data_IF_497016825348
#
_entry.id   IF_497016825348
#
_cell.length_a   1.000
_cell.length_b   1.000
_cell.length_c   1.000
_cell.angle_alpha   90.00
_cell.angle_beta   90.00
_cell.angle_gamma   90.00
#
_symmetry.space_group_name_H-M   'P 1'
#
loop_
_entity.id
_entity.type
_entity.pdbx_description
1 polymer ?
#
# COMPACT_ATOMS: atom_id res chain seq x y z
N UNK A 1 19.38 24.19 8.41
CA UNK A 1 18.09 23.36 8.34
C UNK A 1 17.81 21.88 7.52
N UNK A 2 16.89 21.07 8.21
CA UNK A 2 16.82 20.20 6.93
C UNK A 2 16.46 20.76 5.70
N UNK A 3 16.57 20.34 4.82
CA UNK A 3 15.44 20.20 3.02
C UNK A 3 14.16 19.85 3.66
N UNK A 4 13.02 20.95 3.16
CA UNK A 4 11.25 20.53 3.35
C UNK A 4 11.20 20.65 1.81
N UNK A 5 10.50 19.25 2.08
CA UNK A 5 9.61 18.46 0.73
C UNK A 5 8.01 19.18 0.02
N UNK A 6 8.10 18.81 -1.15
CA UNK A 6 6.35 19.10 -1.36
C UNK A 6 5.92 17.98 -1.55
N UNK A 7 4.93 17.35 -1.08
CA UNK A 7 3.90 15.95 -0.74
C UNK A 7 3.11 16.19 -1.52
N UNK A 8 2.77 15.34 -2.28
CA UNK A 8 0.87 14.46 -2.46
C UNK A 8 1.09 12.80 -1.89
N UNK A 9 -0.63 13.09 -1.51
CA UNK A 9 -0.63 11.89 -1.16
C UNK A 9 -2.22 11.39 -2.01
N UNK A 10 -1.79 10.72 -3.08
CA UNK A 10 -3.29 9.88 -3.52
C UNK A 10 -3.71 9.29 -3.07
N UNK A 11 -5.20 9.18 -3.10
CA UNK A 11 -6.14 8.24 -1.15
C UNK A 11 -5.99 8.88 -0.48
N UNK A 12 -5.88 10.07 -0.32
CA UNK A 12 -5.84 10.57 1.31
C UNK A 12 -6.71 10.60 2.49
N UNK A 13 -8.12 10.34 1.80
CA UNK A 13 -9.03 9.85 2.29
C UNK A 13 -9.48 8.25 2.44
N UNK A 14 -8.77 7.52 2.21
CA UNK A 14 -8.40 5.95 2.30
C UNK A 14 -7.98 5.52 3.53
N UNK A 15 -8.32 4.69 4.50
CA UNK A 15 -7.28 4.10 5.25
C UNK A 15 -5.82 4.32 5.24
N UNK A 16 -5.69 3.46 4.35
CA UNK A 16 -3.66 3.80 4.21
C UNK A 16 -3.74 5.53 3.69
N UNK A 17 -3.98 6.20 3.18
CA UNK A 17 -3.86 7.39 2.96
C UNK A 17 -3.92 8.36 4.65
N UNK A 18 -4.76 8.13 5.07
CA UNK A 18 -5.04 8.42 6.55
C UNK A 18 -3.91 8.47 7.38
N UNK A 19 -3.30 6.98 7.17
CA UNK A 19 -2.50 6.32 8.11
C UNK A 19 -0.96 6.92 7.03
N UNK A 20 -0.85 7.60 5.97
CA UNK A 20 0.40 8.23 5.51
C UNK A 20 0.64 9.61 5.99
N UNK A 21 -0.73 9.89 6.43
CA UNK A 21 -0.59 11.52 6.80
C UNK A 21 -0.14 11.47 8.61
N UNK A 22 -0.88 10.50 9.00
CA UNK A 22 -0.42 10.55 10.48
C UNK A 22 1.07 9.97 10.70
N UNK A 23 1.41 9.55 10.19
CA UNK A 23 2.88 8.62 9.73
C UNK A 23 4.00 10.10 9.41
N UNK A 24 3.45 10.65 8.72
CA UNK A 24 4.20 11.58 8.07
C UNK A 24 4.14 12.69 9.25
N UNK A 25 2.84 13.09 10.09
CA UNK A 25 3.49 13.94 11.29
C UNK A 25 3.85 13.51 12.53
N UNK A 26 3.65 12.02 12.92
CA UNK A 26 4.17 11.07 13.66
C UNK A 26 6.14 11.65 13.58
N UNK A 27 6.16 11.22 12.57
CA UNK A 27 7.79 11.05 12.64
C UNK A 27 8.14 12.56 11.91
N UNK A 28 7.68 13.42 11.97
CA UNK A 28 7.98 14.67 11.84
C UNK A 28 8.64 14.94 10.56
N UNK A 29 8.18 14.29 9.32
CA UNK A 29 8.86 14.40 8.00
C UNK A 29 8.36 15.48 7.64
N UNK A 30 9.64 16.27 6.90
CA UNK A 30 9.77 17.45 6.68
C UNK A 30 9.35 18.23 5.67
N UNK A 31 7.89 18.47 5.78
CA UNK A 31 6.64 18.65 4.57
C UNK A 31 6.66 20.50 4.71
N UNK A 32 7.22 20.83 3.08
CA UNK A 32 6.86 22.35 3.03
C UNK A 32 5.08 22.55 2.51
N UNK A 33 5.01 21.97 1.52
CA UNK A 33 3.46 22.28 1.35
C UNK A 33 2.48 20.11 1.18
N UNK A 34 1.62 20.32 1.69
CA UNK A 34 1.02 18.86 1.91
C UNK A 34 -0.07 19.01 0.88
N UNK A 35 -0.87 17.94 -0.10
CA UNK A 35 -1.47 17.85 -1.47
C UNK A 35 -2.15 16.96 -1.29
N UNK A 36 -3.37 16.64 -0.40
CA UNK A 36 -4.05 15.62 -0.25
C UNK A 36 -4.89 15.43 -1.42
N UNK A 37 -5.05 14.53 -1.79
CA UNK A 37 -5.66 14.05 -3.92
C UNK A 37 -6.61 13.15 -3.51
N UNK A 38 -7.50 12.85 -3.65
CA UNK A 38 -8.85 12.14 -3.85
C UNK A 38 -9.40 12.00 -5.09
N UNK A 39 -10.25 11.72 -5.35
CA UNK A 39 -11.45 11.40 -6.78
C UNK A 39 -11.95 12.80 -6.04
N UNK A 40 -12.69 13.04 -7.15
CA UNK A 40 -14.03 14.09 -7.62
C UNK A 40 -14.83 14.08 -6.59
N UNK A 41 -15.32 13.18 -6.04
CA UNK A 41 -16.31 12.12 -4.93
C UNK A 41 -15.71 12.89 -3.46
N UNK A 42 -14.50 13.22 -3.36
CA UNK A 42 -14.06 13.29 -2.11
C UNK A 42 -13.61 14.69 -2.29
N UNK A 43 -12.86 15.72 -3.31
CA UNK A 43 -12.64 16.27 -3.45
C UNK A 43 -13.39 17.48 -3.03
N UNK A 44 -12.67 18.51 -1.95
CA UNK A 44 -13.39 19.26 -1.02
C UNK A 44 -13.79 19.27 0.48
N UNK A 45 -14.07 17.94 0.62
CA UNK A 45 -13.69 17.35 2.31
C UNK A 45 -11.86 18.32 2.70
N UNK A 46 -11.97 18.52 4.07
CA UNK A 46 -10.74 18.66 4.64
C UNK A 46 -10.18 17.41 5.66
N UNK A 47 -8.84 17.47 6.42
CA UNK A 47 -8.07 16.92 6.84
C UNK A 47 -7.74 17.80 7.78
N UNK A 48 -6.46 17.12 8.98
CA UNK A 48 -6.00 17.88 10.09
C UNK A 48 -4.52 17.41 9.33
N UNK A 49 -3.50 18.18 9.17
CA UNK A 49 -2.31 18.02 9.32
C UNK A 49 -0.87 19.09 9.78
N UNK A 50 -0.51 18.86 10.65
CA UNK A 50 0.26 19.64 11.47
C UNK A 50 -0.57 20.82 12.20
N UNK A 51 -1.51 20.41 12.62
CA UNK A 51 -2.69 21.66 13.28
C UNK A 51 -3.30 22.17 12.66
N UNK A 52 -3.11 21.97 11.62
CA UNK A 52 -3.71 22.63 9.95
C UNK A 52 -4.46 22.00 9.40
N UNK A 53 -6.30 22.95 8.89
CA UNK A 53 -6.74 21.97 8.30
C UNK A 53 -6.01 22.69 6.55
N UNK A 54 -6.08 21.16 5.72
CA UNK A 54 -6.04 21.13 4.30
C UNK A 54 -7.32 20.52 3.56
N UNK A 55 -7.28 21.33 2.44
CA UNK A 55 -8.34 20.67 1.90
C UNK A 55 -7.87 19.67 0.64
N UNK A 56 -9.02 18.56 0.66
CA UNK A 56 -8.40 17.61 -0.28
C UNK A 56 -8.95 18.09 -1.60
N UNK A 57 -8.29 17.75 -2.72
CA UNK A 57 -8.09 18.11 -4.28
C UNK A 57 -8.62 16.96 -4.95
N UNK A 58 -9.49 17.59 -5.90
CA UNK A 58 -9.36 16.46 -7.45
C UNK A 58 -7.99 15.96 -7.44
N UNK A 59 -7.63 14.75 -7.77
CA UNK A 59 -6.74 13.72 -8.53
C UNK A 59 -6.40 14.60 -9.78
N UNK A 60 -7.60 14.26 -10.89
CA UNK A 60 -7.47 14.80 -11.63
C UNK A 60 -7.25 16.03 -12.26
N UNK A 61 -7.41 16.82 -11.54
CA UNK A 61 -7.08 18.30 -11.49
C UNK A 61 -5.50 19.17 -11.56
N UNK A 62 -5.13 18.07 -10.61
CA UNK A 62 -3.61 18.26 -9.84
C UNK A 62 -2.41 18.34 -10.77
N UNK A 63 -1.89 19.16 -10.75
CA UNK A 63 -0.50 19.58 -11.43
C UNK A 63 0.66 19.01 -10.45
N UNK A 64 0.96 17.64 -10.87
CA UNK A 64 2.50 17.29 -10.23
C UNK A 64 3.61 18.17 -10.06
N UNK A 65 3.91 18.82 -10.65
CA UNK A 65 4.90 19.80 -11.10
C UNK A 65 5.27 20.65 -9.56
N UNK A 66 4.33 20.48 -9.00
CA UNK A 66 4.35 21.19 -7.09
C UNK A 66 4.68 20.21 -6.50
N UNK A 67 4.47 18.70 -6.48
CA UNK A 67 5.18 17.79 -5.93
C UNK A 67 6.71 16.93 -6.08
N UNK A 68 7.13 16.99 -4.96
CA UNK A 68 8.74 16.23 -5.53
C UNK A 68 8.13 14.96 -4.77
N UNK A 69 7.00 14.57 -4.63
CA UNK A 69 7.66 12.81 -3.88
C UNK A 69 5.52 12.90 -3.86
N UNK A 70 5.56 12.03 -4.26
CA UNK A 70 3.95 11.25 -4.33
C UNK A 70 3.50 10.04 -3.69
N UNK A 71 2.93 9.69 -2.45
CA UNK A 71 2.80 8.61 -1.89
C UNK A 71 1.48 8.01 -2.54
N UNK A 72 1.04 7.22 -3.02
CA UNK A 72 0.22 7.02 -3.80
C UNK A 72 -0.58 5.47 -3.09
N UNK A 73 -1.60 5.36 -3.28
CA UNK A 73 -2.67 4.87 -2.05
C UNK A 73 -4.04 4.79 -2.69
N UNK A 74 -3.95 4.53 -3.78
CA UNK A 74 -5.67 4.72 -4.64
C UNK A 74 -6.38 3.80 -5.22
N UNK A 75 -5.49 2.02 -5.70
CA UNK A 75 -5.72 1.11 -6.44
C UNK A 75 -5.00 1.28 -7.53
N UNK A 76 -5.00 -0.12 -7.78
CA UNK A 76 -3.82 -0.08 -9.32
C UNK A 76 -4.02 0.49 -10.73
N UNK A 77 -5.67 1.11 -10.90
CA UNK A 77 -5.82 1.44 -12.00
C UNK A 77 -5.42 2.89 -12.15
N UNK A 78 -5.56 3.46 -10.50
CA UNK A 78 -4.95 5.00 -10.39
C UNK A 78 -3.94 4.93 -10.44
N UNK A 79 -2.77 4.13 -10.03
CA UNK A 79 -1.66 4.40 -10.30
C UNK A 79 -1.02 4.00 -11.94
N UNK A 80 -1.90 3.17 -12.60
CA UNK A 80 -1.83 3.07 -13.81
C UNK A 80 -1.59 4.01 -14.35
N UNK A 81 -2.98 4.82 -14.07
CA UNK A 81 -2.73 6.40 -15.05
C UNK A 81 -1.87 7.37 -14.47
N UNK A 82 -2.20 7.72 -13.35
CA UNK A 82 -0.92 8.66 -12.69
C UNK A 82 0.52 8.47 -12.12
N UNK A 83 0.62 7.55 -11.58
CA UNK A 83 2.10 7.61 -11.33
C UNK A 83 2.79 7.90 -12.37
N UNK A 84 2.65 7.15 -13.84
CA UNK A 84 3.52 8.08 -15.40
C UNK A 84 3.51 9.51 -15.13
N UNK A 85 2.44 9.97 -14.58
CA UNK A 85 2.00 11.31 -15.05
C UNK A 85 2.84 12.01 -14.58
N UNK A 86 3.22 11.71 -13.14
CA UNK A 86 3.71 12.41 -11.40
C UNK A 86 5.18 12.79 -11.87
N UNK A 87 5.48 10.83 -11.70
CA UNK A 87 7.05 10.66 -12.62
C UNK A 87 7.42 11.50 -13.52
N UNK A 88 7.28 12.33 -14.94
CA UNK A 88 6.97 12.87 -16.04
C UNK A 88 6.84 13.88 -15.98
N UNK A 89 6.36 14.59 -14.68
CA UNK A 89 6.02 15.83 -14.38
C UNK A 89 7.53 16.21 -13.35
N UNK A 90 8.45 14.71 -12.94
CA UNK A 90 9.58 15.04 -12.09
C UNK A 90 9.23 14.81 -10.45
N UNK A 91 8.25 14.06 -10.27
CA UNK A 91 7.55 13.82 -8.96
C UNK A 91 8.27 12.55 -8.92
N UNK A 92 9.18 12.40 -7.66
CA UNK A 92 9.42 11.01 -7.07
C UNK A 92 8.24 10.30 -6.58
N UNK A 93 7.30 8.95 -7.40
CA UNK A 93 6.46 7.98 -7.02
C UNK A 93 6.61 7.28 -5.81
N UNK A 94 5.99 6.92 -4.67
CA UNK A 94 6.21 6.05 -3.84
C UNK A 94 4.62 5.01 -4.16
N UNK A 95 5.00 4.09 -5.19
CA UNK A 95 3.33 3.19 -5.20
C UNK A 95 2.94 1.94 -4.12
N UNK A 96 1.97 2.23 -3.58
CA UNK A 96 1.41 1.40 -1.91
C UNK A 96 0.26 0.72 -3.08
N UNK A 97 0.51 0.15 -4.17
CA UNK A 97 -0.37 -0.77 -5.25
C UNK A 97 0.28 -1.55 -5.89
N UNK A 98 -0.07 -3.09 -6.18
CA UNK A 98 0.31 -3.88 -7.27
C UNK A 98 1.09 -3.85 -8.30
N UNK A 99 0.70 -2.92 -9.09
CA UNK A 99 0.45 -2.29 -9.83
C UNK A 99 1.86 -2.45 -10.26
N UNK A 100 2.99 -2.05 -10.19
CA UNK A 100 4.10 -1.72 -10.60
C UNK A 100 5.52 -2.83 -10.09
N UNK A 101 4.68 -3.62 -9.13
CA UNK A 101 5.68 -4.42 -8.12
C UNK A 101 6.28 -5.64 -8.68
N UNK A 102 5.74 -6.11 -10.12
CA UNK A 102 6.60 -6.82 -11.00
C UNK A 102 7.70 -6.28 -12.24
N UNK A 103 7.37 -5.17 -12.51
CA UNK A 103 7.78 -4.46 -13.63
C UNK A 103 9.87 -4.20 -13.12
N UNK A 104 10.48 -5.04 -14.16
CA UNK A 104 12.00 -4.79 -14.02
C UNK A 104 12.59 -3.78 -13.91
N UNK A 105 11.71 -2.32 -14.06
CA UNK A 105 13.17 -1.26 -14.19
C UNK A 105 12.18 0.01 -13.14
N UNK A 106 11.60 -1.17 -12.18
CA UNK A 106 10.60 -0.01 -10.74
C UNK A 106 11.28 -1.34 -9.92
N UNK A 107 12.20 -0.58 -9.14
CA UNK A 107 12.53 -1.31 -7.73
C UNK A 107 11.56 -1.23 -6.68
N UNK A 108 11.47 -2.83 -6.13
CA UNK A 108 10.51 -3.09 -4.87
C UNK A 108 11.06 -2.89 -4.01
N UNK A 109 11.23 -2.10 -2.87
CA UNK A 109 11.62 -1.47 -1.58
C UNK A 109 11.38 -1.97 -0.11
N UNK A 110 11.92 -2.70 0.32
CA UNK A 110 11.96 -2.38 2.20
C UNK A 110 12.93 -2.23 2.21
N UNK A 111 13.23 -0.97 3.28
CA UNK A 111 13.97 -0.05 3.58
C UNK A 111 15.26 -1.31 4.24
N UNK A 112 14.78 -1.75 5.10
CA UNK A 112 15.58 -3.05 6.12
C UNK A 112 16.18 -4.04 5.44
N UNK A 113 15.75 -4.15 4.13
CA UNK A 113 16.12 -5.72 3.25
C UNK A 113 17.13 -5.34 2.33
N UNK A 114 17.18 -4.59 1.16
CA UNK A 114 16.96 -4.33 0.19
C UNK A 114 17.36 -2.46 -0.30
N UNK A 115 17.53 -1.53 0.81
CA UNK A 115 17.88 -0.23 0.18
C UNK A 115 18.95 0.32 -0.74
N UNK A 116 19.71 -0.33 -0.88
CA UNK A 116 20.65 -0.51 -2.19
C UNK A 116 20.20 -0.12 -3.71
N UNK A 117 19.06 -0.91 -3.94
CA UNK A 117 17.79 -1.10 -4.77
C UNK A 117 17.25 0.21 -4.97
N UNK A 118 17.21 0.98 -4.00
CA UNK A 118 16.76 2.48 -4.38
C UNK A 118 17.74 2.87 -5.31
N UNK A 119 18.74 3.59 -5.55
CA UNK A 119 18.88 3.90 -6.56
C UNK A 119 19.12 3.63 -7.83
N UNK A 120 17.96 3.14 -8.33
CA UNK A 120 17.26 2.53 -9.73
C UNK A 120 16.37 3.08 -9.99
N UNK A 121 15.36 3.95 -8.99
CA UNK A 121 14.22 4.61 -8.86
C UNK A 121 14.43 5.67 -10.04
N UNK A 122 15.59 6.55 -10.38
CA UNK A 122 15.36 7.36 -11.61
C UNK A 122 15.60 6.99 -12.67
N UNK A 123 15.23 5.99 -13.37
CA UNK A 123 15.05 5.12 -14.41
C UNK A 123 13.69 5.91 -14.89
N UNK A 124 12.51 5.44 -13.85
CA UNK A 124 11.17 5.57 -14.03
C UNK A 124 10.32 6.74 -12.92
N UNK A 125 11.50 7.32 -11.90
CA UNK A 125 10.49 8.11 -10.85
C UNK A 125 9.36 7.21 -9.84
N UNK A 126 9.79 5.83 -10.51
CA UNK A 126 8.78 5.16 -9.49
C UNK A 126 9.61 4.12 -8.07
N UNK A 127 8.79 3.96 -7.36
CA UNK A 127 9.55 2.90 -6.17
C UNK A 127 7.65 2.45 -5.95
N UNK A 128 7.43 0.67 -6.35
CA UNK A 128 7.10 -0.01 -5.54
C UNK A 128 7.24 -0.48 -4.31
N UNK A 129 5.96 0.24 -3.47
CA UNK A 129 5.79 -0.30 -1.75
C UNK A 129 5.19 -1.97 -2.39
N UNK A 130 5.92 -2.65 -1.39
CA UNK A 130 5.68 -4.22 -1.34
C UNK A 130 3.96 -4.42 -1.15
N UNK A 131 3.87 -5.85 -1.18
CA UNK A 131 2.74 -6.62 -0.34
C UNK A 131 2.58 -6.21 1.48
N UNK A 132 2.01 -6.23 2.24
CA UNK A 132 1.66 -5.67 3.24
C UNK A 132 2.57 -7.39 3.91
N UNK A 133 1.96 -8.43 3.81
CA UNK A 133 2.59 -9.41 4.48
C UNK A 133 3.68 -10.05 3.86
N UNK A 134 4.46 -9.91 2.47
CA UNK A 134 5.54 -9.62 2.63
C UNK A 134 6.64 -8.97 3.24
N UNK A 135 6.00 -7.57 3.57
CA UNK A 135 6.93 -6.55 4.32
C UNK A 135 7.30 -7.25 5.67
N UNK A 136 6.27 -7.70 6.28
CA UNK A 136 6.65 -8.10 8.10
C UNK A 136 6.87 -9.21 7.58
N UNK A 137 7.03 -10.11 6.77
CA UNK A 137 7.87 -11.90 6.76
C UNK A 137 9.52 -11.11 6.19
N UNK A 138 9.47 -10.13 5.36
CA UNK A 138 10.84 -9.96 5.29
C UNK A 138 11.83 -9.45 5.79
N UNK A 139 10.86 -8.28 6.70
CA UNK A 139 12.00 -7.64 8.04
C UNK A 139 12.57 -8.69 8.69
N UNK A 140 11.87 -9.82 9.51
CA UNK A 140 12.18 -10.50 10.18
C UNK A 140 13.03 -11.66 9.55
N UNK A 141 12.99 -11.62 8.54
CA UNK A 141 13.59 -13.34 7.67
C UNK A 141 14.98 -12.41 7.61
N UNK A 142 15.27 -11.41 7.46
CA UNK A 142 16.29 -10.52 6.41
C UNK A 142 17.87 -10.96 7.09
N UNK A 143 17.68 -10.69 8.90
CA UNK A 143 18.85 -10.93 9.41
C UNK A 143 19.05 -12.21 9.69
N UNK A 144 18.02 -13.74 9.06
CA UNK A 144 18.80 -14.66 8.97
C UNK A 144 19.18 -15.42 7.83
N UNK A 145 18.36 -15.03 6.46
CA UNK A 145 18.62 -14.85 5.56
C UNK A 145 20.13 -14.60 5.35
N UNK A 146 20.92 -13.60 6.01
CA UNK A 146 22.12 -13.05 5.41
C UNK A 146 23.23 -14.27 6.96
N UNK A 147 22.97 -14.50 7.78
CA UNK A 147 23.62 -15.26 8.45
C UNK A 147 23.63 -17.13 8.34
N UNK A 148 22.86 -17.33 7.56
CA UNK A 148 22.77 -18.42 7.10
C UNK A 148 21.98 -19.34 5.91
N UNK A 149 21.11 -18.23 4.97
CA UNK A 149 20.28 -18.40 4.24
C UNK A 149 19.27 -19.14 4.13
N UNK A 150 18.16 -18.75 3.44
CA UNK A 150 16.87 -19.49 3.96
C UNK A 150 16.67 -20.36 2.37
N UNK A 151 16.74 -21.84 2.13
CA UNK A 151 16.01 -22.76 1.11
C UNK A 151 14.40 -22.49 0.89
N UNK A 152 13.78 -22.54 1.70
CA UNK A 152 12.48 -22.78 1.70
C UNK A 152 11.77 -21.99 2.95
N UNK A 153 10.52 -21.11 2.57
CA UNK A 153 9.71 -20.43 3.29
C UNK A 153 8.12 -21.49 3.53
N UNK A 154 7.65 -22.04 4.73
CA UNK A 154 6.35 -22.31 4.83
C UNK A 154 5.59 -20.80 5.54
N UNK A 155 4.93 -20.66 5.06
CA UNK A 155 3.95 -19.39 6.08
C UNK A 155 2.52 -19.84 5.58
N UNK A 156 1.73 -19.60 6.84
CA UNK A 156 0.33 -19.67 6.80
C UNK A 156 0.20 -18.02 7.79
N UNK A 157 -0.66 -17.38 6.98
CA UNK A 157 -1.21 -15.89 7.03
C UNK A 157 -2.87 -16.01 7.89
N UNK A 158 -2.64 -15.11 8.88
CA UNK A 158 -3.61 -14.90 9.96
C UNK A 158 -4.07 -13.24 9.60
N UNK A 159 -4.62 -12.88 7.89
CA UNK A 159 -4.97 -11.70 7.73
C UNK A 159 -6.30 -10.77 7.96
N UNK A 160 -6.11 -9.79 8.79
CA UNK A 160 -7.45 -8.72 8.90
C UNK A 160 -7.85 -8.35 7.81
N UNK A 161 -9.60 -8.18 8.35
CA UNK A 161 -10.29 -7.38 7.45
C UNK A 161 -9.92 -5.89 6.58
N UNK A 162 -8.94 -5.49 7.33
CA UNK A 162 -8.19 -3.98 7.28
C UNK A 162 -7.60 -4.31 5.78
N UNK A 163 -7.09 -5.20 5.27
CA UNK A 163 -6.42 -5.34 4.48
C UNK A 163 -7.14 -5.09 3.12
N UNK A 164 -8.21 -5.28 3.16
CA UNK A 164 -9.66 -5.30 2.10
C UNK A 164 -10.28 -4.16 1.78
N UNK A 165 -9.84 -3.53 3.09
CA UNK A 165 -10.22 -1.80 3.14
C UNK A 165 -11.11 -1.55 4.25
N UNK A 166 -11.78 -0.19 4.25
CA UNK A 166 -12.71 0.34 5.12
C UNK A 166 -14.27 -0.36 5.09
N UNK A 167 -14.89 -0.22 4.12
CA UNK A 167 -16.08 -1.08 4.10
C UNK A 167 -15.74 -2.63 4.71
N UNK A 168 -14.58 -3.40 4.53
CA UNK A 168 -14.49 -5.06 5.35
C UNK A 168 -14.29 -4.84 6.40
N UNK A 169 -14.29 -3.93 7.54
CA UNK A 169 -13.65 -3.34 8.83
C UNK A 169 -15.36 -3.02 9.19
N UNK A 170 -16.44 -2.62 8.66
CA UNK A 170 -17.01 -2.09 8.90
C UNK A 170 -18.39 -3.63 9.02
N UNK A 171 -18.43 -4.19 7.79
CA UNK A 171 -18.94 -5.84 7.82
C UNK A 171 -18.66 -6.49 8.98
N UNK A 172 -17.33 -6.79 8.90
CA UNK A 172 -16.96 -7.19 10.28
C UNK A 172 -17.61 -7.13 11.66
N UNK A 173 -17.53 -5.62 11.88
CA UNK A 173 -18.43 -5.39 13.13
C UNK A 173 -19.65 -5.44 13.06
N UNK A 174 -20.79 -5.06 11.74
CA UNK A 174 -21.57 -5.04 11.67
C UNK A 174 -22.04 -6.63 11.72
N UNK A 175 -21.52 -7.82 11.25
CA UNK A 175 -21.77 -9.01 10.68
C UNK A 175 -21.12 -9.57 12.25
N UNK A 176 -20.41 -9.05 13.24
CA UNK A 176 -20.56 -9.77 14.72
C UNK A 176 -21.61 -9.12 15.41
N UNK A 177 -22.31 -8.01 15.76
CA UNK A 177 -23.07 -6.73 16.21
C UNK A 177 -24.53 -8.16 15.93
N UNK A 178 -25.10 -8.09 14.43
CA UNK A 178 -26.19 -9.12 14.34
C UNK A 178 -26.22 -10.45 14.58
N UNK A 179 -25.17 -11.38 14.51
CA UNK A 179 -25.06 -12.54 15.41
C UNK A 179 -24.94 -12.53 16.35
N UNK A 180 -24.62 -11.78 17.93
CA UNK A 180 -24.54 -11.36 18.79
C UNK A 180 -25.71 -10.99 19.56
N UNK A 181 -26.48 -10.59 18.68
CA UNK A 181 -28.35 -10.10 18.69
C UNK A 181 -29.05 -11.65 18.10
N UNK A 182 -28.64 -12.38 17.59
CA UNK A 182 -29.13 -13.55 16.73
C UNK A 182 -29.97 -13.27 15.90
N UNK A 183 -29.02 -12.37 14.97
CA UNK A 183 -29.69 -11.86 13.26
C UNK A 183 -28.97 -12.85 12.75
N UNK A 184 -29.30 -12.48 11.50
CA UNK A 184 -28.88 -13.47 10.08
C UNK A 184 -27.95 -12.03 9.53
N UNK A 185 -26.61 -12.81 9.42
CA UNK A 185 -25.65 -12.03 8.71
C UNK A 185 -26.29 -11.48 7.30
N UNK A 186 -25.39 -10.42 6.91
CA UNK A 186 -25.61 -9.88 5.31
C UNK A 186 -24.02 -9.86 5.04
N UNK A 187 -23.58 -10.40 3.49
CA UNK A 187 -22.12 -10.51 3.26
C UNK A 187 -22.23 -9.50 2.16
N UNK A 188 -21.60 -8.55 1.88
CA UNK A 188 -21.56 -7.63 0.91
C UNK A 188 -20.01 -7.34 0.08
N UNK A 189 -19.50 -7.64 1.56
CA UNK A 189 -17.89 -6.89 0.76
C UNK A 189 -17.05 -8.48 0.48
N UNK A 190 -17.85 -9.58 1.53
CA UNK A 190 -16.64 -10.66 1.63
C UNK A 190 -17.96 -11.62 1.12
N UNK A 191 -17.57 -12.80 -0.01
CA UNK A 191 -18.72 -13.84 -0.58
C UNK A 191 -19.22 -14.59 0.73
N UNK A 192 -18.95 -14.69 1.68
CA UNK A 192 -19.08 -15.15 2.72
C UNK A 192 -19.42 -14.58 4.36
N UNK A 193 -19.22 -15.25 5.14
CA UNK A 193 -19.62 -14.73 6.76
C UNK A 193 -17.96 -14.29 6.92
N UNK A 194 -17.75 -13.14 7.22
CA UNK A 194 -16.12 -13.11 8.05
C UNK A 194 -16.41 -13.03 9.50
N UNK A 195 -17.72 -12.67 10.38
CA UNK A 195 -17.70 -13.20 11.72
C UNK A 195 -17.54 -14.52 12.31
N UNK A 196 -16.85 -14.06 13.52
CA UNK A 196 -16.55 -15.46 13.75
C UNK A 196 -16.29 -16.93 12.53
N UNK A 197 -15.63 -16.75 11.77
CA UNK A 197 -15.26 -17.55 10.42
C UNK A 197 -13.46 -17.32 9.94
N UNK A 198 -13.27 -18.26 9.02
CA UNK A 198 -12.12 -17.69 8.47
C UNK A 198 -12.32 -18.33 7.34
N UNK A 199 -11.83 -17.26 6.30
CA UNK A 199 -11.93 -17.57 4.80
C UNK A 199 -10.30 -17.98 4.37
N UNK A 200 -9.86 -18.97 3.55
CA UNK A 200 -9.14 -19.69 2.56
C UNK A 200 -8.94 -19.05 1.68
N UNK A 201 -9.05 -17.71 1.31
CA UNK A 201 -8.88 -17.04 0.29
C UNK A 201 -9.23 -15.74 -0.01
N UNK A 202 -7.77 -15.07 -0.67
CA UNK A 202 -8.27 -13.67 -0.78
C UNK A 202 -7.10 -12.98 -1.77
N UNK A 203 -7.82 -12.20 -2.91
CA UNK A 203 -7.81 -11.90 -4.01
C UNK A 203 -8.04 -12.93 -4.70
N UNK A 204 -7.49 -13.10 -6.08
CA UNK A 204 -8.29 -13.81 -7.56
C UNK A 204 -7.50 -15.30 -6.94
N UNK A 205 -7.96 -16.37 -7.64
CA UNK A 205 -7.33 -17.67 -7.94
C UNK A 205 -6.38 -17.58 -9.57
N UNK A 206 -5.00 -17.91 -9.56
CA UNK A 206 -3.91 -18.28 -10.17
C UNK A 206 -4.35 -20.16 -10.70
N UNK A 207 -3.85 -19.71 -12.20
CA UNK A 207 -3.73 -21.33 -12.66
C UNK A 207 -3.11 -22.77 -12.54
N UNK A 208 -1.84 -21.87 -11.16
CA UNK A 208 -1.41 -23.18 -10.43
C UNK A 208 -2.14 -23.35 -9.39
N UNK A 209 -3.30 -23.33 -9.15
CA UNK A 209 -4.27 -23.48 -8.14
C UNK A 209 -3.87 -22.23 -6.58
N UNK A 210 -2.61 -21.30 -6.64
CA UNK A 210 -2.46 -20.61 -5.63
C UNK A 210 -3.76 -19.26 -5.82
N UNK A 211 -3.96 -18.30 -4.33
CA UNK A 211 -4.50 -17.16 -4.97
C UNK A 211 -3.31 -16.03 -5.47
N UNK A 212 -3.24 -15.22 -5.47
CA UNK A 212 -2.49 -14.07 -6.09
C UNK A 212 -1.98 -13.15 -4.89
N UNK A 213 -2.59 -13.66 -3.64
CA UNK A 213 -2.19 -12.89 -2.75
C UNK A 213 -0.88 -13.94 -1.98
N UNK A 214 -0.50 -15.13 -2.01
CA UNK A 214 0.00 -16.24 -1.98
C UNK A 214 1.09 -16.08 -2.92
N UNK A 215 0.51 -15.69 -4.44
CA UNK A 215 1.47 -15.32 -5.37
C UNK A 215 2.69 -14.19 -4.88
N UNK A 216 1.89 -12.93 -4.51
CA UNK A 216 2.18 -11.82 -4.11
C UNK A 216 4.03 -12.56 -3.06
N UNK A 217 3.30 -13.34 -1.98
CA UNK A 217 4.68 -13.09 -1.11
C UNK A 217 5.69 -14.24 -1.77
N UNK A 218 5.57 -15.14 -2.88
CA UNK A 218 6.45 -15.82 -3.44
C UNK A 218 6.93 -15.11 -4.43
N UNK A 219 6.56 -14.11 -5.02
CA UNK A 219 7.25 -13.28 -6.23
C UNK A 219 7.92 -12.14 -5.77
N UNK A 220 7.07 -11.08 -4.94
CA UNK A 220 8.19 -9.88 -3.97
C UNK A 220 9.08 -10.55 -3.41
N UNK A 221 8.76 -11.54 -2.85
CA UNK A 221 10.48 -12.17 -1.98
C UNK A 221 11.21 -12.35 -2.60
N UNK A 222 11.11 -13.10 -4.16
CA UNK A 222 11.95 -13.42 -4.91
C UNK A 222 12.84 -12.15 -5.48
N UNK A 223 11.96 -10.86 -5.67
CA UNK A 223 12.34 -9.87 -5.83
C UNK A 223 13.45 -9.16 -5.23
N UNK A 224 12.77 -8.88 -3.70
CA UNK A 224 13.39 -8.45 -2.50
C UNK A 224 14.82 -8.74 -2.58
N UNK A 225 14.79 -10.38 -2.29
CA UNK A 225 16.04 -10.83 -1.93
C UNK A 225 17.15 -10.88 -3.10
N UNK A 226 16.58 -10.48 -4.45
CA UNK A 226 17.03 -10.81 -5.14
C UNK A 226 17.58 -11.91 -6.00
N UNK A 227 16.75 -13.43 -5.28
CA UNK A 227 17.24 -14.67 -5.12
C UNK A 227 15.65 -15.12 -5.92
N UNK A 228 16.21 -15.92 -6.89
CA UNK A 228 14.80 -16.94 -7.56
C UNK A 228 14.92 -18.02 -6.87
N UNK A 229 15.73 -19.00 -6.15
CA UNK A 229 15.68 -19.90 -5.46
C UNK A 229 15.11 -19.75 -4.26
N UNK A 230 14.73 -19.42 -3.58
CA UNK A 230 14.05 -19.38 -2.30
C UNK A 230 12.40 -19.39 -2.42
#
# INVERSE_FOLDING_TARGET
MSALYDVAVVGATGAVGETMLAILEERNFPVRNLYPLASSRSAGKTIMFNGKTVKVTDLAEFDFSQAQIGLFSAGGSISAEFAPRAAAAGCVVVDNTSHFRQVDDIPLIVPEVNIEDLADYSVRNIIANPNCSTIQMLVALKPIYDAVGIERINVATYQAVSGTGKEAIEELAGQTARLLNGQEVECEVYPRQIAFNVLPHIDTFEDNGYTREEMKMVWETRKIFGDPGI
#
